data_IF_378123055183
#
_entry.id   IF_378123055183
#
_cell.length_a   1.000
_cell.length_b   1.000
_cell.length_c   1.000
_cell.angle_alpha   90.00
_cell.angle_beta   90.00
_cell.angle_gamma   90.00
#
_symmetry.space_group_name_H-M   'P 1'
#
loop_
_entity.id
_entity.type
_entity.pdbx_description
1 polymer ?
#
# COMPACT_ATOMS: atom_id res chain seq x y z
N UNK A 1 25.98 -21.67 -11.35
CA UNK A 1 24.40 -21.01 -10.89
C UNK A 1 23.35 -22.08 -11.81
N UNK A 2 22.58 -22.56 -10.36
CA UNK A 2 21.15 -22.90 -10.97
C UNK A 2 20.20 -22.37 -11.70
N UNK A 3 20.09 -23.43 -12.71
CA UNK A 3 18.94 -22.76 -13.62
C UNK A 3 17.39 -21.83 -12.60
N UNK A 4 17.53 -22.01 -11.78
CA UNK A 4 15.98 -21.67 -10.84
C UNK A 4 16.24 -20.21 -10.62
N UNK A 5 17.82 -20.18 -10.01
CA UNK A 5 18.40 -19.13 -9.64
C UNK A 5 18.52 -17.74 -10.53
N UNK A 6 18.67 -18.06 -11.74
CA UNK A 6 18.36 -17.05 -12.96
C UNK A 6 17.38 -16.75 -13.31
N UNK A 7 16.50 -17.90 -13.34
CA UNK A 7 14.83 -17.52 -13.58
C UNK A 7 14.29 -16.72 -12.31
N UNK A 8 14.35 -16.71 -11.50
CA UNK A 8 14.38 -16.30 -10.15
C UNK A 8 14.73 -14.39 -10.09
N UNK A 9 16.26 -14.45 -10.43
CA UNK A 9 16.57 -13.11 -10.16
C UNK A 9 15.95 -12.35 -12.05
N UNK A 10 15.64 -12.84 -12.96
CA UNK A 10 14.95 -12.23 -14.05
C UNK A 10 13.48 -12.29 -13.43
N UNK A 11 12.83 -12.45 -12.74
CA UNK A 11 11.62 -12.58 -12.36
C UNK A 11 11.44 -10.94 -11.51
N UNK A 12 12.58 -10.77 -10.33
CA UNK A 12 13.00 -9.76 -9.76
C UNK A 12 12.80 -8.50 -11.00
N UNK A 13 14.05 -8.47 -11.43
CA UNK A 13 14.32 -7.19 -12.71
C UNK A 13 13.17 -7.20 -13.33
N UNK A 14 11.89 -8.32 -14.37
CA UNK A 14 10.75 -7.93 -14.66
C UNK A 14 9.87 -7.50 -13.63
N UNK A 15 9.67 -7.89 -12.42
CA UNK A 15 8.70 -7.15 -11.23
C UNK A 15 9.34 -5.65 -11.37
N UNK A 16 10.72 -5.08 -11.00
CA UNK A 16 10.88 -3.80 -11.01
C UNK A 16 10.72 -2.99 -12.28
N UNK A 17 10.88 -3.91 -13.48
CA UNK A 17 10.75 -2.98 -14.50
C UNK A 17 8.70 -2.88 -14.98
N UNK A 18 7.72 -3.48 -14.01
CA UNK A 18 6.58 -3.74 -14.26
C UNK A 18 5.77 -4.56 -14.85
N UNK A 19 6.89 -5.76 -15.71
CA UNK A 19 6.03 -6.46 -16.41
C UNK A 19 6.20 -8.27 -15.59
N UNK A 20 4.67 -7.65 -15.14
CA UNK A 20 4.14 -8.38 -13.84
C UNK A 20 3.58 -10.22 -14.41
N UNK A 21 3.17 -9.37 -15.43
CA UNK A 21 2.80 -11.30 -15.87
C UNK A 21 4.22 -12.31 -16.42
N UNK A 22 4.94 -11.49 -16.83
CA UNK A 22 6.14 -11.88 -17.51
C UNK A 22 6.94 -12.91 -16.44
N UNK A 23 6.87 -11.76 -15.18
CA UNK A 23 7.58 -12.28 -13.51
C UNK A 23 6.96 -13.53 -13.28
N UNK A 24 5.34 -13.28 -13.38
CA UNK A 24 4.81 -14.38 -12.55
C UNK A 24 4.92 -16.18 -13.09
N UNK A 25 5.23 -15.98 -14.58
CA UNK A 25 5.60 -16.85 -15.92
C UNK A 25 6.71 -17.39 -15.36
N UNK A 26 7.98 -16.94 -14.91
CA UNK A 26 9.24 -16.89 -14.48
C UNK A 26 9.00 -17.65 -12.99
N UNK A 27 8.50 -17.42 -12.43
CA UNK A 27 8.23 -18.22 -10.99
C UNK A 27 7.43 -19.26 -10.83
N UNK A 28 6.56 -19.56 -11.85
CA UNK A 28 6.31 -20.58 -12.03
C UNK A 28 7.14 -21.57 -12.68
N UNK A 29 8.06 -21.52 -13.46
CA UNK A 29 8.71 -22.42 -14.35
C UNK A 29 10.37 -22.81 -13.47
N UNK A 30 10.30 -21.50 -12.38
CA UNK A 30 11.34 -21.75 -11.24
C UNK A 30 10.53 -22.66 -9.79
N UNK A 31 9.76 -22.47 -10.01
CA UNK A 31 8.91 -23.38 -8.72
C UNK A 31 9.35 -25.09 -8.62
N UNK A 32 8.99 -25.31 -10.12
CA UNK A 32 9.32 -26.62 -10.05
C UNK A 32 10.60 -27.76 -10.39
N UNK A 33 11.76 -26.49 -10.01
CA UNK A 33 13.06 -27.25 -9.82
C UNK A 33 13.37 -27.61 -8.53
N UNK A 34 12.94 -27.46 -7.52
CA UNK A 34 13.45 -27.49 -6.16
C UNK A 34 12.33 -26.50 -4.56
N UNK A 35 12.41 -26.84 -3.50
CA UNK A 35 11.88 -26.55 -2.88
C UNK A 35 12.18 -25.39 -2.46
N UNK A 36 13.75 -25.07 -2.65
CA UNK A 36 14.36 -23.45 -2.79
C UNK A 36 13.72 -22.57 -3.65
N UNK A 37 13.51 -23.26 -4.53
CA UNK A 37 12.86 -22.22 -6.05
C UNK A 37 11.58 -21.98 -5.60
N UNK A 38 10.78 -22.85 -4.98
CA UNK A 38 9.81 -22.66 -4.76
C UNK A 38 9.67 -21.60 -3.76
N UNK A 39 10.19 -21.73 -2.75
CA UNK A 39 10.22 -20.21 -1.79
C UNK A 39 10.63 -19.33 -2.16
N UNK A 40 11.73 -19.29 -3.05
CA UNK A 40 12.02 -17.83 -3.78
C UNK A 40 11.05 -17.22 -4.88
N UNK A 41 10.37 -18.55 -5.39
CA UNK A 41 9.02 -18.13 -6.43
C UNK A 41 7.26 -17.25 -5.42
N UNK A 42 7.50 -17.48 -4.48
CA UNK A 42 6.45 -17.79 -3.58
C UNK A 42 6.78 -16.02 -3.14
N UNK A 43 8.21 -15.86 -2.74
CA UNK A 43 8.15 -14.36 -2.27
C UNK A 43 8.20 -13.42 -3.84
N UNK A 44 8.58 -13.61 -4.98
CA UNK A 44 8.55 -12.62 -5.46
C UNK A 44 7.01 -12.70 -6.48
N UNK A 45 6.74 -13.97 -6.74
CA UNK A 45 4.81 -14.15 -6.56
C UNK A 45 3.83 -13.21 -5.67
N UNK A 46 4.51 -13.27 -4.62
CA UNK A 46 3.70 -12.46 -3.36
C UNK A 46 4.00 -11.21 -3.50
N UNK A 47 4.92 -10.31 -4.10
CA UNK A 47 5.50 -9.07 -4.11
C UNK A 47 4.46 -8.49 -5.34
N UNK A 48 4.61 -9.41 -6.30
CA UNK A 48 3.46 -8.80 -7.55
C UNK A 48 2.19 -9.14 -7.37
N UNK A 49 1.77 -9.85 -6.61
CA UNK A 49 0.40 -9.63 -6.02
C UNK A 49 0.02 -8.23 -5.46
N UNK A 50 1.21 -8.20 -4.21
CA UNK A 50 0.82 -6.67 -4.13
C UNK A 50 1.02 -5.35 -4.42
N UNK A 51 2.12 -5.42 -5.89
CA UNK A 51 2.02 -4.32 -6.84
C UNK A 51 0.71 -4.59 -7.45
N UNK A 52 -0.15 -5.42 -7.83
CA UNK A 52 -1.35 -5.71 -8.43
C UNK A 52 -2.42 -5.35 -7.45
N UNK A 53 -2.32 -4.91 -5.95
CA UNK A 53 -3.68 -4.85 -5.10
C UNK A 53 -4.09 -5.78 -4.80
N UNK A 54 -3.62 -6.81 -5.05
CA UNK A 54 -3.99 -8.16 -4.29
C UNK A 54 -3.42 -8.96 -3.51
N UNK A 55 -3.48 -8.03 -2.09
CA UNK A 55 -3.03 -8.67 -0.92
C UNK A 55 -3.15 -10.05 -0.38
N UNK A 56 -4.26 -10.46 -0.52
CA UNK A 56 -4.81 -11.38 -0.23
C UNK A 56 -4.57 -12.95 -0.99
N UNK A 57 -3.93 -12.78 -2.40
CA UNK A 57 -3.58 -13.57 -3.23
C UNK A 57 -1.56 -13.82 -2.82
N UNK A 58 -1.29 -12.32 -2.36
CA UNK A 58 0.08 -12.54 -1.65
C UNK A 58 0.27 -12.86 -0.92
N UNK A 59 -1.00 -13.11 0.62
CA UNK A 59 -0.57 -13.45 1.96
C UNK A 59 -0.66 -15.23 1.11
N UNK A 60 -1.51 -15.77 0.57
CA UNK A 60 -2.26 -17.11 -0.08
C UNK A 60 -0.72 -17.35 -0.72
N UNK A 61 -0.08 -17.03 -1.30
CA UNK A 61 1.95 -17.30 -1.78
C UNK A 61 2.36 -17.42 -0.72
N UNK A 62 2.47 -16.91 0.13
CA UNK A 62 3.48 -16.78 1.19
C UNK A 62 3.14 -17.83 2.61
N UNK A 63 2.01 -18.15 2.73
CA UNK A 63 1.32 -18.98 3.30
C UNK A 63 1.77 -20.59 2.62
N UNK A 64 1.65 -20.62 1.31
CA UNK A 64 1.66 -21.64 1.06
C UNK A 64 3.54 -22.44 0.96
N UNK A 65 4.63 -21.65 1.26
CA UNK A 65 6.09 -21.95 1.89
C UNK A 65 6.06 -21.67 3.56
N UNK A 66 5.01 -21.38 4.43
CA UNK A 66 5.85 -21.23 5.55
C UNK A 66 6.19 -22.32 6.14
N UNK A 67 6.21 -23.27 6.08
CA UNK A 67 6.32 -24.53 6.40
C UNK A 67 7.71 -25.07 5.70
N UNK A 68 8.32 -24.40 4.85
CA UNK A 68 9.21 -24.93 4.10
C UNK A 68 10.51 -24.26 4.53
N UNK A 69 10.82 -23.12 5.49
CA UNK A 69 11.42 -22.45 5.91
C UNK A 69 11.80 -22.53 7.53
N UNK A 70 13.14 -22.07 7.88
CA UNK A 70 13.18 -21.97 9.13
C UNK A 70 12.90 -20.66 9.48
N UNK A 71 12.68 -19.77 10.68
CA UNK A 71 12.15 -18.23 10.73
C UNK A 71 13.19 -17.74 9.78
N UNK A 72 11.85 -16.93 9.14
CA UNK A 72 12.81 -16.16 7.80
C UNK A 72 11.89 -14.74 8.05
N UNK A 73 13.42 -13.44 8.17
CA UNK A 73 13.26 -12.49 7.97
C UNK A 73 12.19 -11.60 6.99
N UNK A 74 12.75 -12.19 5.95
CA UNK A 74 12.22 -11.67 4.75
C UNK A 74 10.69 -12.34 4.70
N UNK A 75 10.96 -13.42 4.52
CA UNK A 75 9.06 -13.92 4.33
C UNK A 75 7.98 -13.03 5.62
N UNK A 76 8.93 -12.86 7.21
CA UNK A 76 7.99 -12.64 7.89
C UNK A 76 7.63 -11.24 7.72
N UNK A 77 8.62 -10.31 7.27
CA UNK A 77 8.53 -8.88 6.41
C UNK A 77 7.48 -9.02 5.49
N UNK A 78 6.86 -9.31 4.52
CA UNK A 78 6.60 -10.43 3.26
C UNK A 78 5.62 -10.54 3.78
N UNK A 79 4.87 -11.22 5.03
CA UNK A 79 3.37 -11.11 5.20
C UNK A 79 2.60 -10.42 6.07
N UNK A 80 4.19 -9.44 6.85
CA UNK A 80 3.31 -8.44 7.74
C UNK A 80 3.15 -7.31 7.00
N UNK A 81 3.66 -7.14 5.59
CA UNK A 81 3.33 -6.06 4.75
C UNK A 81 1.67 -6.85 4.09
N UNK A 82 1.59 -7.43 3.52
CA UNK A 82 0.58 -8.30 3.27
C UNK A 82 -0.86 -8.24 4.03
N UNK A 83 -0.57 -8.02 5.43
CA UNK A 83 -1.67 -8.30 6.72
C UNK A 83 -1.90 -6.54 6.63
N UNK A 84 -0.32 -6.17 6.62
CA UNK A 84 -1.07 -4.01 6.58
C UNK A 84 -2.02 -3.48 5.74
N UNK A 85 -2.25 -4.11 4.51
CA UNK A 85 -2.69 -3.75 3.30
C UNK A 85 -4.31 -4.71 3.20
N UNK A 86 -4.22 -5.29 3.60
CA UNK A 86 -5.91 -5.88 3.86
C UNK A 86 -6.08 -5.55 5.38
N UNK A 87 -5.55 -4.40 5.95
CA UNK A 87 -6.16 -3.77 7.71
C UNK A 87 -5.84 -4.46 8.52
N UNK A 88 -5.19 -5.71 8.69
CA UNK A 88 -5.15 -6.55 9.64
C UNK A 88 -4.05 -6.04 10.60
N UNK A 89 -4.17 -5.45 11.40
CA UNK A 89 -3.09 -4.63 11.53
C UNK A 89 -2.34 -5.09 13.12
N UNK A 90 -2.93 -5.62 13.88
CA UNK A 90 -2.64 -6.58 14.52
C UNK A 90 -1.67 -7.83 14.36
N UNK A 91 -1.95 -8.64 12.83
CA UNK A 91 -1.16 -9.69 12.61
C UNK A 91 -0.28 -9.51 11.98
N UNK A 92 -0.50 -7.74 11.28
CA UNK A 92 0.68 -7.02 10.23
C UNK A 92 1.69 -6.99 11.64
N UNK A 93 1.50 -6.24 12.42
CA UNK A 93 2.35 -5.55 13.66
C UNK A 93 2.97 -7.27 14.53
N UNK A 94 2.75 -7.87 14.39
CA UNK A 94 3.14 -8.66 15.02
C UNK A 94 4.40 -9.99 14.10
N UNK A 95 3.41 -9.93 12.93
CA UNK A 95 4.54 -10.35 11.86
C UNK A 95 5.89 -9.44 11.58
N UNK A 96 5.39 -7.80 11.16
CA UNK A 96 6.58 -7.25 11.12
C UNK A 96 7.60 -7.25 12.44
N UNK A 97 7.42 -6.95 13.94
CA UNK A 97 8.32 -7.40 15.05
C UNK A 97 8.64 -8.62 15.04
N UNK A 98 8.30 -9.57 14.36
CA UNK A 98 8.86 -11.17 14.62
C UNK A 98 9.99 -10.86 13.40
N UNK A 99 9.88 -10.07 12.24
CA UNK A 99 10.84 -9.82 10.91
C UNK A 99 11.84 -9.01 11.34
N UNK A 100 11.44 -7.99 12.43
CA UNK A 100 13.09 -6.97 12.78
C UNK A 100 13.47 -7.94 13.89
N UNK A 101 12.84 -9.07 15.06
CA UNK A 101 13.77 -9.85 15.86
C UNK A 101 14.62 -10.46 15.21
N UNK A 102 14.60 -11.28 14.01
CA UNK A 102 15.60 -12.20 13.16
C UNK A 102 16.50 -10.96 12.42
N UNK A 103 16.11 -9.90 11.72
CA UNK A 103 16.95 -9.06 11.14
C UNK A 103 16.58 -7.72 11.42
N UNK A 104 17.62 -6.66 12.53
CA UNK A 104 16.77 -5.19 12.69
C UNK A 104 17.46 -4.27 11.89
N UNK A 105 17.84 -5.33 10.44
CA UNK A 105 18.30 -3.83 9.57
C UNK A 105 17.71 -3.98 8.49
N UNK A 106 16.30 -4.90 8.90
CA UNK A 106 15.23 -4.78 7.67
C UNK A 106 14.83 -3.25 7.19
N UNK A 107 14.75 -2.28 6.26
CA UNK A 107 14.52 -1.25 5.91
C UNK A 107 12.66 -0.74 5.74
N UNK A 108 12.32 -2.12 5.15
CA UNK A 108 10.99 -2.36 4.75
C UNK A 108 10.16 -2.65 6.03
N UNK A 109 10.69 -3.19 7.02
CA UNK A 109 10.05 -3.86 8.38
C UNK A 109 10.20 -2.25 9.10
N UNK A 110 11.01 -1.81 9.18
CA UNK A 110 11.27 -0.66 10.08
C UNK A 110 10.17 0.25 9.15
N UNK A 111 10.07 0.44 8.03
CA UNK A 111 8.93 1.45 7.42
C UNK A 111 7.56 0.64 7.55
N UNK A 112 7.27 -0.09 7.23
CA UNK A 112 6.07 -0.66 8.00
C UNK A 112 5.71 -0.90 8.77
N UNK A 113 6.22 -0.86 9.74
CA UNK A 113 6.31 -0.94 11.76
C UNK A 113 6.04 0.88 11.54
N UNK A 114 6.26 1.60 11.05
CA UNK A 114 6.60 2.94 11.53
C UNK A 114 4.65 3.00 11.13
N UNK A 115 4.82 2.77 9.69
CA UNK A 115 2.96 2.70 9.18
C UNK A 115 1.88 2.70 10.14
N UNK A 116 2.44 1.31 10.79
CA UNK A 116 1.15 0.96 11.38
C UNK A 116 1.24 1.61 12.88
N UNK A 117 2.13 2.02 13.54
CA UNK A 117 2.72 3.06 14.95
C UNK A 117 1.88 3.95 14.36
N UNK A 118 2.22 4.70 13.37
CA UNK A 118 1.37 6.43 13.15
C UNK A 118 -0.01 6.01 13.03
N UNK A 119 -0.80 4.94 12.54
CA UNK A 119 -2.49 4.50 12.34
C UNK A 119 -2.65 4.63 13.87
N UNK A 120 -1.55 4.17 15.03
CA UNK A 120 -2.16 3.86 16.27
C UNK A 120 -1.37 5.40 16.98
N UNK A 121 -1.56 6.16 16.19
CA UNK A 121 -1.08 7.54 17.47
C UNK A 121 0.33 7.12 17.82
N UNK A 122 0.75 6.11 17.50
CA UNK A 122 2.24 6.04 18.79
C UNK A 122 3.61 7.02 18.06
N UNK A 123 4.14 8.03 19.82
CA UNK A 123 5.20 8.58 18.82
C UNK A 123 6.60 7.52 18.34
N UNK A 124 6.43 6.88 18.95
CA UNK A 124 7.47 5.54 18.59
C UNK A 124 7.57 5.65 17.01
N UNK A 125 6.46 5.49 15.75
CA UNK A 125 6.49 5.97 14.91
C UNK A 125 7.82 6.66 14.18
N UNK A 126 8.13 7.43 14.40
CA UNK A 126 8.90 8.66 13.69
C UNK A 126 10.65 8.21 14.15
N UNK A 127 10.45 6.84 15.17
CA UNK A 127 12.24 6.10 15.28
C UNK A 127 12.20 5.21 14.16
N UNK A 128 10.96 4.76 13.67
CA UNK A 128 10.91 3.69 12.92
C UNK A 128 11.06 4.01 11.52
N UNK A 129 10.48 5.45 11.37
CA UNK A 129 10.58 5.73 10.01
C UNK A 129 12.30 6.79 9.43
N UNK A 130 12.83 6.86 10.79
CA UNK A 130 14.26 7.44 10.53
C UNK A 130 15.20 6.15 10.36
N UNK A 131 14.78 5.25 11.20
CA UNK A 131 15.59 4.52 10.88
C UNK A 131 15.49 3.17 9.20
N UNK A 132 14.30 3.47 8.48
CA UNK A 132 13.91 2.90 7.37
C UNK A 132 14.71 3.98 6.48
N UNK A 133 14.97 5.20 7.13
CA UNK A 133 16.26 6.05 6.08
C UNK A 133 17.13 5.59 6.41
N UNK A 134 17.72 5.48 7.38
CA UNK A 134 18.75 5.36 7.58
C UNK A 134 19.76 3.94 6.77
N UNK A 135 18.82 2.96 6.76
CA UNK A 135 19.11 1.81 6.33
C UNK A 135 19.12 2.00 4.57
N UNK A 136 17.74 2.94 4.10
CA UNK A 136 17.64 2.42 2.62
C UNK A 136 17.10 4.19 2.16
N UNK A 137 17.86 5.24 2.26
CA UNK A 137 17.87 6.52 2.22
C UNK A 137 17.39 7.21 0.78
N UNK A 138 17.15 6.30 -0.34
CA UNK A 138 16.89 6.63 -1.81
C UNK A 138 15.50 5.47 -1.61
N UNK A 139 15.12 4.78 -1.15
CA UNK A 139 13.66 4.00 -0.98
C UNK A 139 12.75 4.70 -0.11
N UNK A 140 13.17 5.13 0.97
CA UNK A 140 12.30 5.74 2.19
C UNK A 140 13.27 7.04 2.68
N UNK A 141 13.28 8.66 1.25
CA UNK A 141 13.44 9.59 1.86
C UNK A 141 12.99 10.32 2.64
N UNK A 142 12.84 11.61 2.91
CA UNK A 142 12.51 12.35 4.31
C UNK A 142 10.70 12.49 3.40
N UNK A 143 9.93 12.65 3.92
CA UNK A 143 8.58 13.20 3.93
C UNK A 143 8.50 14.28 3.83
N UNK A 144 8.32 15.27 3.19
CA UNK A 144 7.53 16.33 2.96
C UNK A 144 6.24 16.86 3.40
N UNK A 145 6.39 16.91 4.73
CA UNK A 145 4.87 17.29 4.90
C UNK A 145 4.23 18.90 4.86
N UNK A 146 3.56 19.17 3.77
CA UNK A 146 2.98 20.47 3.62
C UNK A 146 2.26 20.77 4.73
N UNK A 147 1.88 22.00 5.43
CA UNK A 147 0.87 22.82 6.04
C UNK A 147 -0.18 22.53 5.65
N UNK A 148 -1.63 22.36 6.32
CA UNK A 148 -3.22 21.61 6.06
C UNK A 148 -3.38 23.13 4.95
N UNK A 149 -3.12 24.28 4.93
CA UNK A 149 -3.28 25.36 3.96
C UNK A 149 -2.34 25.24 2.42
N UNK A 150 -1.86 24.72 2.21
CA UNK A 150 -0.61 24.53 1.23
C UNK A 150 -1.50 23.32 0.56
N UNK A 151 -1.91 22.23 1.32
CA UNK A 151 -2.38 20.97 0.61
C UNK A 151 -3.69 20.96 0.72
N UNK A 152 -4.35 22.19 0.43
CA UNK A 152 -5.80 22.81 0.13
C UNK A 152 -5.88 23.12 -0.80
N UNK A 153 -4.98 24.02 -0.93
CA UNK A 153 -4.73 24.52 -2.44
C UNK A 153 -4.12 23.98 -3.61
N UNK A 154 -3.59 22.69 -2.90
CA UNK A 154 -3.17 21.70 -4.17
C UNK A 154 -4.39 21.41 -4.49
N UNK A 155 -5.40 20.88 -3.70
CA UNK A 155 -6.46 20.09 -3.46
C UNK A 155 -7.27 20.84 -4.48
N UNK A 156 -7.57 22.05 -4.05
CA UNK A 156 -8.16 22.80 -4.94
C UNK A 156 -8.39 23.27 -6.39
N UNK A 157 -6.96 23.43 -6.48
CA UNK A 157 -6.46 23.49 -8.38
C UNK A 157 -6.52 22.17 -8.74
N UNK A 158 -6.23 20.85 -8.21
CA UNK A 158 -7.11 19.13 -8.69
C UNK A 158 -8.44 19.58 -8.82
N UNK A 159 -9.46 19.67 -8.02
CA UNK A 159 -10.26 20.14 -8.44
C UNK A 159 -11.04 20.53 -9.36
N UNK A 160 -10.35 21.79 -9.41
CA UNK A 160 -10.64 22.79 -11.23
C UNK A 160 -10.44 22.17 -11.98
N UNK A 161 -9.92 21.19 -12.29
CA UNK A 161 -9.14 20.46 -13.38
C UNK A 161 -9.98 19.14 -13.72
N UNK A 162 -10.69 18.44 -12.67
CA UNK A 162 -11.71 17.64 -12.82
C UNK A 162 -12.47 17.21 -14.21
N UNK A 163 -13.09 16.43 -14.67
CA UNK A 163 -14.07 16.33 -14.71
C UNK A 163 -15.70 16.56 -14.86
N UNK A 164 -16.32 17.18 -15.86
CA UNK A 164 -17.48 17.87 -14.97
C UNK A 164 -18.31 17.13 -14.38
N UNK A 165 -18.66 15.69 -14.93
CA UNK A 165 -19.34 14.45 -14.24
C UNK A 165 -18.59 14.45 -12.88
N UNK A 166 -17.49 14.28 -12.42
CA UNK A 166 -16.78 14.20 -11.35
C UNK A 166 -17.21 15.51 -10.40
N UNK A 167 -17.27 16.44 -11.27
CA UNK A 167 -17.78 18.01 -10.35
C UNK A 167 -18.92 17.44 -9.79
N UNK A 168 -19.64 17.42 -10.80
CA UNK A 168 -21.22 17.17 -10.04
C UNK A 168 -21.54 15.95 -8.82
N UNK A 169 -20.30 14.65 -8.54
CA UNK A 169 -20.30 13.99 -7.90
C UNK A 169 -20.02 15.12 -6.49
N UNK A 170 -18.88 15.81 -6.60
CA UNK A 170 -18.64 16.46 -5.90
C UNK A 170 -19.34 17.71 -4.62
N UNK A 171 -20.17 17.80 -5.67
CA UNK A 171 -22.11 18.59 -4.87
C UNK A 171 -22.71 17.62 -3.47
N UNK A 172 -22.43 17.08 -3.62
CA UNK A 172 -23.02 15.28 -3.11
C UNK A 172 -22.56 15.63 -2.16
N UNK A 173 -20.57 15.16 -2.19
CA UNK A 173 -19.60 14.53 -1.45
C UNK A 173 -18.68 15.66 -1.21
N UNK A 174 -19.14 16.69 -0.16
CA UNK A 174 -17.74 17.40 -0.29
C UNK A 174 -16.43 17.06 0.37
N UNK A 175 -15.29 17.22 -0.40
CA UNK A 175 -13.79 16.72 0.13
C UNK A 175 -13.98 17.65 1.06
N UNK A 176 -13.41 16.32 2.34
CA UNK A 176 -12.50 16.80 3.68
C UNK A 176 -11.45 15.93 3.67
N UNK A 177 -9.84 16.61 4.39
CA UNK A 177 -8.70 16.51 4.30
C UNK A 177 -8.90 15.96 5.52
N UNK A 178 -8.36 14.45 5.66
CA UNK A 178 -8.01 14.09 7.04
C UNK A 178 -5.85 13.85 6.78
N UNK A 179 -5.36 13.24 7.56
CA UNK A 179 -4.14 13.70 7.83
C UNK A 179 -4.06 12.01 7.35
N UNK A 180 -4.39 11.26 8.28
CA UNK A 180 -4.49 9.81 7.48
C UNK A 180 -6.20 8.64 7.90
N UNK A 181 -6.37 7.40 7.34
CA UNK A 181 -7.35 6.87 7.35
C UNK A 181 -7.83 6.35 8.69
N UNK A 182 -9.12 6.10 9.35
CA UNK A 182 -9.40 5.29 10.71
C UNK A 182 -9.45 4.06 9.98
N UNK A 183 -9.20 3.13 10.61
CA UNK A 183 -9.29 1.92 10.49
C UNK A 183 -10.44 1.28 10.56
N UNK A 184 -11.42 1.67 11.66
CA UNK A 184 -12.59 1.08 11.82
C UNK A 184 -13.53 1.78 10.32
N UNK A 185 -13.09 2.51 9.95
CA UNK A 185 -14.20 3.52 8.60
C UNK A 185 -13.76 1.82 7.59
N UNK A 186 -12.42 2.21 7.10
CA UNK A 186 -11.69 1.25 6.12
C UNK A 186 -11.87 0.23 6.34
N UNK A 187 -12.33 -0.85 7.23
CA UNK A 187 -12.64 -2.16 7.60
C UNK A 187 -13.79 -2.36 7.20
N UNK A 188 -14.86 -1.18 7.46
CA UNK A 188 -16.18 -1.69 6.98
C UNK A 188 -16.78 -1.35 5.44
N UNK A 189 -15.82 -0.69 4.72
CA UNK A 189 -16.12 -0.80 3.04
C UNK A 189 -16.02 -2.17 2.56
N UNK A 190 -16.50 -2.76 1.70
CA UNK A 190 -16.27 -3.92 1.37
C UNK A 190 -16.08 -3.47 -0.72
N UNK A 191 -14.77 -4.31 -1.44
CA UNK A 191 -14.06 -4.61 -0.58
C UNK A 191 -13.29 -3.71 0.86
N UNK A 192 -12.50 -4.43 1.72
CA UNK A 192 -11.77 -3.72 2.66
C UNK A 192 -10.44 -2.63 2.09
N UNK A 193 -10.17 -1.37 2.15
CA UNK A 193 -9.39 -1.08 1.66
C UNK A 193 -7.64 -1.04 2.31
N UNK A 194 -6.94 -0.56 2.02
CA UNK A 194 -6.01 -0.52 2.31
C UNK A 194 -5.43 0.53 3.22
N UNK A 195 -4.86 0.69 4.45
CA UNK A 195 -4.48 1.75 5.08
C UNK A 195 -3.16 2.59 4.32
N UNK A 196 -3.02 2.39 3.19
CA UNK A 196 -2.52 3.48 2.43
C UNK A 196 -3.04 3.75 1.25
N UNK A 197 -4.46 3.52 1.09
CA UNK A 197 -5.15 4.61 0.45
C UNK A 197 -5.54 6.07 0.36
N UNK A 198 -5.55 6.73 -0.83
CA UNK A 198 -5.29 8.08 -0.90
C UNK A 198 -6.51 8.76 -0.72
N UNK A 199 -7.37 7.82 -0.83
CA UNK A 199 -8.99 8.32 -0.90
C UNK A 199 -10.05 7.83 -0.54
N UNK A 200 -11.19 7.83 -0.05
CA UNK A 200 -12.39 7.26 0.48
C UNK A 200 -13.93 7.66 0.24
N UNK A 201 -14.79 7.41 -0.07
CA UNK A 201 -15.84 7.62 -0.31
C UNK A 201 -16.75 7.52 1.00
N UNK A 202 -17.23 8.18 1.92
CA UNK A 202 -18.43 7.77 3.03
C UNK A 202 -19.73 8.24 2.70
N UNK A 203 -20.49 7.46 3.46
CA UNK A 203 -21.85 7.80 3.78
C UNK A 203 -22.86 7.47 2.41
N UNK A 204 -21.94 6.90 1.20
CA UNK A 204 -23.30 6.15 0.68
C UNK A 204 -24.50 5.00 1.36
N UNK A 205 -23.57 3.75 2.38
CA UNK A 205 -24.05 3.32 3.08
C UNK A 205 -24.39 3.15 4.56
N UNK A 206 -24.08 3.82 5.24
CA UNK A 206 -23.69 4.40 6.32
C UNK A 206 -25.33 4.62 6.68
N UNK A 207 -26.16 3.93 7.78
CA UNK A 207 -27.42 4.28 7.89
C UNK A 207 -27.26 5.20 9.52
N UNK A 208 -26.26 6.11 9.71
CA UNK A 208 -25.87 6.88 11.03
C UNK A 208 -26.33 8.30 10.42
N UNK A 209 -27.06 8.62 9.39
CA UNK A 209 -27.11 10.10 9.36
C UNK A 209 -26.34 11.00 9.16
N UNK A 210 -25.04 10.50 8.80
CA UNK A 210 -23.62 11.01 8.45
C UNK A 210 -23.92 11.69 6.76
N UNK A 211 -23.84 12.94 6.91
CA UNK A 211 -23.38 13.52 5.49
C UNK A 211 -22.60 12.69 4.86
N UNK A 212 -22.68 12.42 3.30
CA UNK A 212 -21.97 11.93 2.27
C UNK A 212 -20.97 12.88 2.16
N UNK A 213 -19.51 11.88 2.31
CA UNK A 213 -18.32 12.85 1.64
C UNK A 213 -17.35 12.25 1.01
N UNK A 214 -16.07 12.84 1.01
CA UNK A 214 -14.82 12.31 0.21
C UNK A 214 -13.54 12.44 0.71
N UNK A 215 -13.75 11.64 1.75
CA UNK A 215 -12.30 11.89 2.21
C UNK A 215 -10.99 11.95 1.67
N UNK A 216 -10.25 12.89 1.52
CA UNK A 216 -8.45 12.74 0.66
C UNK A 216 -7.35 12.69 2.20
N UNK A 217 -6.56 11.20 2.17
CA UNK A 217 -5.66 10.90 3.42
C UNK A 217 -4.41 11.81 2.84
N UNK A 218 -4.13 13.27 3.53
CA UNK A 218 -2.81 13.78 2.94
C UNK A 218 -1.52 13.52 3.12
N UNK A 219 -1.18 12.85 4.11
CA UNK A 219 0.08 11.75 4.38
C UNK A 219 0.21 10.70 3.47
N UNK A 220 -1.01 10.09 3.22
CA UNK A 220 -0.75 8.98 2.06
C UNK A 220 -0.51 9.67 0.75
N UNK A 221 -1.28 10.72 0.35
CA UNK A 221 -1.16 11.00 -0.93
C UNK A 221 0.32 11.90 -1.26
N UNK A 222 0.72 12.65 0.15
CA UNK A 222 2.18 13.28 0.00
C UNK A 222 3.27 12.06 0.11
N UNK A 223 3.43 11.16 0.37
CA UNK A 223 3.67 9.39 0.13
C UNK A 223 4.38 9.15 -0.86
N UNK A 224 2.82 9.39 -1.74
CA UNK A 224 2.60 8.87 -3.35
C UNK A 224 3.29 9.60 -4.14
N UNK A 225 3.04 10.80 -3.89
CA UNK A 225 3.49 11.71 -4.75
C UNK A 225 4.56 12.97 -4.24
N UNK A 226 5.96 12.90 -4.50
CA UNK A 226 6.46 14.05 -3.69
C UNK A 226 6.70 15.10 -4.17
N UNK A 227 6.32 15.30 -5.66
CA UNK A 227 6.47 16.36 -6.47
C UNK A 227 5.24 17.49 -6.19
N UNK A 228 5.01 18.63 -6.32
CA UNK A 228 3.41 19.44 -6.25
C UNK A 228 2.54 19.34 -7.42
N UNK A 229 3.43 18.55 -8.88
CA UNK A 229 2.47 18.59 -9.64
C UNK A 229 2.05 17.72 -10.09
N UNK A 230 3.09 16.49 -8.99
CA UNK A 230 2.36 14.86 -9.38
C UNK A 230 1.84 14.47 -8.00
N UNK A 231 1.42 15.49 -6.74
CA UNK A 231 0.33 15.52 -6.03
C UNK A 231 -0.93 15.80 -6.43
N UNK A 232 -0.66 17.38 -7.10
CA UNK A 232 -2.44 17.54 -8.17
C UNK A 232 -2.93 16.31 -8.83
N UNK A 233 -1.66 15.67 -9.72
CA UNK A 233 -2.10 14.98 -10.61
C UNK A 233 -2.88 13.61 -9.73
N UNK A 234 -2.18 13.35 -8.72
CA UNK A 234 -2.60 12.06 -7.91
C UNK A 234 -3.99 12.47 -7.02
N UNK A 235 -4.29 13.25 -6.63
CA UNK A 235 -5.37 13.64 -6.36
C UNK A 235 -6.31 13.89 -6.98
N UNK A 236 -6.08 14.18 -8.23
CA UNK A 236 -7.34 13.71 -9.27
C UNK A 236 -7.41 12.22 -9.72
N UNK A 237 -6.55 11.86 -9.85
CA UNK A 237 -6.48 10.06 -10.21
C UNK A 237 -7.68 9.09 -8.57
N UNK A 238 -6.98 9.95 -7.74
CA UNK A 238 -7.38 9.40 -6.26
C UNK A 238 -9.08 9.67 -6.52
N UNK A 239 -9.46 10.77 -6.51
CA UNK A 239 -10.98 11.27 -6.81
C UNK A 239 -11.64 10.43 -7.57
N UNK A 240 -11.27 10.26 -8.74
CA UNK A 240 -11.49 9.62 -9.93
C UNK A 240 -11.86 8.41 -9.71
N UNK A 241 -10.82 7.70 -9.24
CA UNK A 241 -10.36 6.04 -8.63
C UNK A 241 -11.83 6.20 -7.72
N UNK A 242 -11.52 6.46 -6.80
CA UNK A 242 -12.52 6.48 -5.62
C UNK A 242 -14.08 6.39 -6.14
N UNK A 243 -14.54 7.62 -6.82
CA UNK A 243 -15.62 7.41 -7.30
C UNK A 243 -16.16 6.16 -8.12
N UNK A 244 -15.27 5.89 -9.01
CA UNK A 244 -15.01 4.50 -9.72
C UNK A 244 -15.58 3.44 -9.08
N UNK A 245 -14.82 3.09 -8.12
CA UNK A 245 -14.86 2.03 -6.65
C UNK A 245 -16.53 2.57 -5.99
N UNK A 246 -16.81 3.51 -5.73
CA UNK A 246 -17.92 4.01 -4.11
C UNK A 246 -19.12 3.99 -5.52
N UNK A 247 -19.19 4.38 -6.65
CA UNK A 247 -20.38 4.65 -7.04
C UNK A 247 -20.82 4.03 -8.29
N UNK A 248 -19.60 2.92 -8.87
CA UNK A 248 -19.87 2.54 -10.33
C UNK A 248 -19.53 3.03 -11.12
N UNK A 249 -19.08 4.47 -11.08
CA UNK A 249 -19.35 5.47 -12.34
C UNK A 249 -17.97 5.36 -13.09
N UNK A 250 -18.59 5.30 -14.05
CA UNK A 250 -16.80 5.39 -15.39
C UNK A 250 -17.03 6.66 -16.08
N UNK A 251 -15.99 7.01 -15.64
CA UNK A 251 -15.59 8.56 -16.15
C UNK A 251 -14.48 8.66 -17.11
N UNK A 252 -15.29 8.38 -18.21
CA UNK A 252 -14.35 8.25 -19.74
C UNK A 252 -13.89 9.54 -20.30
#
# INVERSE_FOLDING_TARGET
>A
MTRWRNLLREAKDLLTAGRLHEALQLCDRAALESEDARYGSALIRGAIHLELGDATAALSAYQAVADLSQPDAELDCARGLAYFELAQIPEAEAAIRSALSLDERLAQGHYTLALILELKGSREANQHFLRARELAPRQYPEDRSRTREEFEDILNRAAASLPEKVLEQLKQFPIVVADLPVLDELQKVQPRMSPQSLALVLGTNFGNGAQPCLLIFKRNVERAFRQDELIEEGVRLAVIQEFTRALGLEYA
#
